data_IF_937539120971
#
_entry.id   IF_937539120971
#
_cell.length_a   1.000
_cell.length_b   1.000
_cell.length_c   1.000
_cell.angle_alpha   90.00
_cell.angle_beta   90.00
_cell.angle_gamma   90.00
#
_symmetry.space_group_name_H-M   'P 1'
#
loop_
_entity.id
_entity.type
_entity.pdbx_description
1 polymer ?
#
# COMPACT_ATOMS: atom_id res chain seq x y z
N UNK A 1 -0.08 6.53 4.17
CA UNK A 1 -1.02 5.88 3.72
C UNK A 1 -1.03 4.08 2.95
N UNK A 2 -0.42 3.76 3.85
CA UNK A 2 -0.85 1.58 4.19
C UNK A 2 -1.31 1.61 5.05
N UNK A 3 -1.41 0.51 5.76
CA UNK A 3 -2.00 -0.11 6.81
C UNK A 3 -2.93 -0.36 7.54
N UNK A 4 -4.08 0.75 6.44
CA UNK A 4 -5.36 0.68 6.74
C UNK A 4 -6.47 -0.10 6.64
N UNK A 5 -5.90 -1.20 5.84
CA UNK A 5 -6.41 -2.83 5.57
C UNK A 5 -6.06 -3.72 6.67
N UNK A 6 -6.83 -4.33 7.67
CA UNK A 6 -6.97 -5.32 8.76
C UNK A 6 -7.56 -6.16 8.93
N UNK A 7 -7.67 -7.00 9.11
CA UNK A 7 -8.01 -8.42 9.54
C UNK A 7 -8.90 -7.80 10.90
N UNK A 8 -9.96 -8.01 10.58
CA UNK A 8 -10.96 -7.93 11.70
C UNK A 8 -11.65 -9.11 12.83
N UNK A 9 -10.06 -9.31 13.37
CA UNK A 9 -10.70 -10.93 14.25
C UNK A 9 -11.66 -10.99 14.93
N UNK A 10 -12.57 -10.43 15.65
CA UNK A 10 -13.82 -10.75 16.01
C UNK A 10 -14.75 -11.31 15.15
N UNK A 11 -14.19 -10.62 13.98
CA UNK A 11 -15.67 -10.91 13.02
C UNK A 11 -14.67 -12.52 12.00
N UNK A 12 -13.90 -13.00 12.09
CA UNK A 12 -13.23 -13.97 11.35
C UNK A 12 -13.55 -15.22 12.17
N UNK A 13 -13.50 -16.36 11.31
CA UNK A 13 -12.95 -17.70 11.72
C UNK A 13 -12.05 -18.08 11.81
N UNK A 14 -12.00 -18.82 12.82
CA UNK A 14 -10.16 -19.77 12.63
C UNK A 14 -9.39 -20.05 11.66
N UNK A 15 -10.72 -20.35 10.78
CA UNK A 15 -10.19 -20.90 9.18
C UNK A 15 -9.49 -19.87 8.52
N UNK A 16 -10.16 -18.47 8.26
CA UNK A 16 -10.20 -17.70 7.71
C UNK A 16 -8.95 -16.79 8.39
N UNK A 17 -8.69 -16.73 9.75
CA UNK A 17 -7.39 -16.07 10.62
C UNK A 17 -6.22 -16.75 9.84
N UNK A 18 -6.43 -18.06 10.34
CA UNK A 18 -5.30 -19.06 9.72
C UNK A 18 -4.99 -19.07 8.17
N UNK A 19 -5.91 -18.79 6.77
CA UNK A 19 -5.84 -18.78 5.69
C UNK A 19 -4.72 -16.85 5.44
N UNK A 20 -5.28 -16.12 6.43
CA UNK A 20 -4.60 -15.00 6.36
C UNK A 20 -3.48 -14.56 6.61
N UNK A 21 -3.40 -15.42 7.50
CA UNK A 21 -1.75 -15.80 8.68
C UNK A 21 -0.61 -16.47 7.75
N UNK A 22 -0.75 -17.29 6.52
CA UNK A 22 -0.61 -18.07 5.82
C UNK A 22 0.17 -17.61 4.85
N UNK A 23 -0.77 -17.09 4.17
CA UNK A 23 -0.68 -15.86 3.11
C UNK A 23 0.71 -15.01 3.82
N UNK A 24 -0.02 -13.93 4.83
CA UNK A 24 0.95 -13.17 5.39
C UNK A 24 2.48 -13.42 5.50
N UNK A 25 2.54 -14.87 5.93
CA UNK A 25 3.67 -15.35 5.95
C UNK A 25 4.51 -15.89 4.66
N UNK A 26 3.60 -16.38 3.68
CA UNK A 26 4.13 -16.83 2.32
C UNK A 26 4.61 -15.66 1.65
N UNK A 27 4.05 -14.18 1.67
CA UNK A 27 4.32 -12.94 1.32
C UNK A 27 6.13 -12.78 1.98
N UNK A 28 5.81 -12.65 3.35
CA UNK A 28 6.86 -12.31 4.21
C UNK A 28 8.35 -13.56 3.32
N UNK A 29 7.71 -14.65 2.86
CA UNK A 29 9.23 -15.57 2.83
C UNK A 29 9.16 -15.44 1.30
N UNK A 30 8.27 -14.91 0.39
CA UNK A 30 9.02 -14.23 -0.90
C UNK A 30 9.17 -13.15 -1.12
N UNK A 31 9.02 -11.91 -0.42
CA UNK A 31 10.04 -10.81 -0.27
C UNK A 31 11.47 -11.24 0.36
N UNK A 32 11.74 -12.16 1.26
CA UNK A 32 12.97 -12.57 1.65
C UNK A 32 13.75 -13.44 0.25
N UNK A 33 12.72 -14.34 -0.62
CA UNK A 33 13.39 -15.29 -1.30
C UNK A 33 14.16 -14.80 -2.36
N UNK A 34 13.40 -13.63 -3.32
CA UNK A 34 13.21 -12.61 -4.35
C UNK A 34 14.06 -11.52 -4.04
N UNK A 35 13.70 -11.14 -2.79
CA UNK A 35 14.79 -9.64 -2.32
C UNK A 35 15.57 -9.17 -1.46
N UNK A 36 15.75 -10.64 -0.83
CA UNK A 36 16.31 -10.62 0.64
C UNK A 36 16.20 -10.09 1.41
N UNK A 37 16.89 -10.21 2.64
CA UNK A 37 16.33 -10.28 4.51
C UNK A 37 15.73 -8.49 4.53
N UNK A 38 15.96 -7.43 4.32
CA UNK A 38 15.58 -6.18 4.40
C UNK A 38 14.10 -5.98 3.84
N UNK A 39 14.14 -7.06 2.71
CA UNK A 39 12.74 -6.66 1.78
C UNK A 39 11.47 -7.30 2.83
N UNK A 40 11.86 -8.24 3.75
CA UNK A 40 10.80 -8.22 5.06
C UNK A 40 10.42 -7.15 5.48
N UNK A 41 10.66 -6.25 5.91
CA UNK A 41 10.01 -5.31 6.52
C UNK A 41 9.11 -3.83 5.50
N UNK A 42 9.41 -4.57 4.41
CA UNK A 42 8.12 -3.85 3.76
C UNK A 42 6.94 -4.47 3.71
N UNK A 43 6.57 -5.90 4.16
CA UNK A 43 5.56 -6.44 5.03
C UNK A 43 4.55 -5.78 5.60
N UNK A 44 3.19 -5.87 5.40
CA UNK A 44 2.36 -5.13 5.27
C UNK A 44 0.65 -5.74 5.26
N UNK A 45 0.02 -5.63 6.14
CA UNK A 45 -1.41 -6.30 5.48
C UNK A 45 -2.51 -5.87 4.33
N UNK A 46 -1.88 -4.53 3.56
CA UNK A 46 -2.50 -4.30 2.76
C UNK A 46 -2.11 -4.79 0.96
N UNK A 47 -0.70 -5.25 1.03
CA UNK A 47 -0.20 -6.50 0.10
C UNK A 47 -0.58 -7.43 0.51
N UNK A 48 -0.70 -8.36 1.99
CA UNK A 48 -1.27 -9.78 2.10
C UNK A 48 -2.78 -9.54 1.36
N UNK A 49 -3.67 -8.52 1.99
CA UNK A 49 -4.74 -8.53 1.02
C UNK A 49 -4.84 -8.63 -0.77
N UNK A 50 -3.95 -7.85 -1.03
CA UNK A 50 -3.90 -8.29 -2.91
C UNK A 50 -3.33 -9.53 -3.14
N UNK A 51 -2.81 -10.17 -2.74
CA UNK A 51 -1.91 -11.37 -2.56
C UNK A 51 -3.27 -12.46 -2.46
N UNK A 52 -4.28 -12.06 -1.34
CA UNK A 52 -5.08 -12.91 -1.32
C UNK A 52 -6.52 -12.60 -2.60
N UNK A 53 -6.69 -11.13 -3.13
CA UNK A 53 -6.98 -11.28 -4.07
C UNK A 53 -7.11 -11.25 -5.25
N UNK A 54 -5.74 -11.61 -5.76
CA UNK A 54 -4.57 -12.36 -7.00
C UNK A 54 -4.92 -13.72 -7.13
N UNK A 55 -4.80 -13.88 -5.58
CA UNK A 55 -5.10 -15.69 -5.33
C UNK A 55 -6.24 -16.66 -6.46
N UNK A 56 -6.07 -17.75 -6.45
CA UNK A 56 -6.86 -18.51 -6.94
C UNK A 56 -7.86 -18.67 -5.99
N UNK A 57 -9.52 -18.95 -6.25
CA UNK A 57 -10.00 -19.94 -4.91
C UNK A 57 -9.91 -21.24 -4.53
N UNK A 58 -8.85 -21.79 -4.91
CA UNK A 58 -8.16 -23.54 -4.66
C UNK A 58 -7.65 -22.95 -3.21
N UNK A 59 -7.98 -24.04 -1.97
CA UNK A 59 -7.23 -24.03 -0.94
C UNK A 59 -5.46 -24.05 -1.03
N UNK A 60 -4.73 -23.09 -0.91
CA UNK A 60 -3.21 -22.69 -0.93
C UNK A 60 -3.01 -24.09 -0.42
N UNK A 61 -1.90 -24.63 -1.28
CA UNK A 61 -0.86 -25.55 -0.70
C UNK A 61 -0.42 -24.99 0.26
N UNK A 62 0.28 -25.55 1.40
CA UNK A 62 0.80 -24.62 2.83
C UNK A 62 2.06 -25.80 2.95
N UNK A 63 3.10 -25.24 3.00
CA UNK A 63 4.72 -25.97 3.46
C UNK A 63 4.87 -25.26 5.16
N UNK A 64 4.88 -26.26 5.72
CA UNK A 64 5.10 -26.22 7.08
C UNK A 64 7.03 -26.01 7.28
N UNK A 65 7.05 -24.13 7.86
CA UNK A 65 8.22 -23.37 7.70
C UNK A 65 8.37 -22.70 9.42
N UNK A 66 9.41 -22.77 9.49
CA UNK A 66 9.98 -21.76 10.90
C UNK A 66 10.62 -20.62 10.05
N UNK A 67 9.72 -19.32 10.29
CA UNK A 67 9.78 -18.17 10.37
C UNK A 67 11.22 -17.76 11.64
N UNK A 68 11.84 -16.37 11.12
CA UNK A 68 12.98 -16.28 12.13
C UNK A 68 12.24 -15.37 13.17
N UNK A 69 10.95 -14.53 12.97
CA UNK A 69 9.92 -13.77 13.82
C UNK A 69 9.33 -14.70 15.15
N UNK A 70 9.47 -16.52 14.17
CA UNK A 70 8.85 -17.41 15.48
C UNK A 70 9.47 -18.51 15.22
N UNK A 71 10.97 -18.51 15.90
CA UNK A 71 11.93 -19.73 15.45
C UNK A 71 11.10 -21.44 16.41
N UNK A 72 10.08 -20.54 17.48
CA UNK A 72 9.78 -21.75 18.05
C UNK A 72 8.64 -22.77 17.79
N UNK A 73 8.34 -21.98 16.29
CA UNK A 73 6.73 -23.12 16.11
C UNK A 73 7.12 -22.79 14.35
N UNK A 74 6.49 -24.05 14.07
CA UNK A 74 6.48 -24.53 12.68
C UNK A 74 5.05 -24.10 12.45
N UNK A 75 5.10 -22.90 10.83
CA UNK A 75 3.58 -22.39 11.12
C UNK A 75 3.65 -22.81 9.40
N UNK A 76 1.72 -22.75 9.15
CA UNK A 76 1.63 -23.77 7.48
C UNK A 76 2.17 -21.95 6.88
N UNK A 77 2.94 -21.80 5.53
CA UNK A 77 3.71 -20.82 5.19
C UNK A 77 2.72 -21.18 4.13
N UNK A 78 1.74 -20.05 2.74
CA UNK A 78 1.50 -20.24 1.60
C UNK A 78 2.74 -20.95 0.72
N UNK A 79 2.74 -21.71 0.03
CA UNK A 79 3.57 -21.98 -1.01
C UNK A 79 3.94 -20.89 -2.46
N UNK A 80 5.07 -20.99 -2.99
CA UNK A 80 5.30 -19.88 -3.47
C UNK A 80 3.63 -20.06 -4.53
N UNK A 81 3.56 -18.67 -5.11
CA UNK A 81 2.34 -18.51 -6.09
C UNK A 81 2.57 -17.15 -6.73
N UNK A 82 2.30 -16.82 -7.98
CA UNK A 82 2.21 -15.88 -8.89
C UNK A 82 1.85 -14.97 -8.42
N UNK A 83 0.92 -15.01 -7.33
CA UNK A 83 0.18 -13.85 -6.79
C UNK A 83 0.41 -13.27 -5.75
N UNK A 84 1.72 -13.97 -4.65
CA UNK A 84 2.52 -14.04 -3.94
C UNK A 84 3.55 -12.94 -4.70
N UNK A 85 4.38 -13.58 -5.86
CA UNK A 85 5.29 -13.27 -6.54
C UNK A 85 5.04 -11.44 -6.85
N UNK A 86 4.00 -11.33 -7.84
CA UNK A 86 3.04 -9.95 -7.98
C UNK A 86 2.66 -9.43 -6.80
N UNK A 87 2.46 -9.38 -5.81
CA UNK A 87 2.14 -8.42 -4.47
C UNK A 87 3.53 -8.17 -3.46
N UNK A 88 4.56 -8.91 -3.75
CA UNK A 88 6.24 -8.64 -3.74
C UNK A 88 6.52 -7.77 -4.44
N UNK A 89 6.17 -7.48 -5.19
CA UNK A 89 6.87 -7.16 -6.70
C UNK A 89 5.99 -5.41 -6.72
N UNK A 90 5.23 -5.25 -6.26
CA UNK A 90 4.38 -4.23 -6.13
C UNK A 90 4.51 -3.85 -4.72
N UNK A 91 4.69 -4.34 -4.19
CA UNK A 91 5.00 -3.72 -2.83
C UNK A 91 6.25 -3.44 -2.67
N UNK A 92 7.25 -3.51 -3.13
CA UNK A 92 8.67 -2.96 -2.77
C UNK A 92 8.68 -1.84 -3.88
N UNK A 93 8.09 -1.51 -4.96
CA UNK A 93 7.86 -0.47 -5.92
C UNK A 93 7.21 0.61 -5.08
N UNK A 94 6.07 -0.04 -4.20
CA UNK A 94 5.25 1.60 -3.42
C UNK A 94 6.42 2.03 -1.98
N UNK A 95 6.61 0.89 -1.41
CA UNK A 95 7.64 1.14 -0.73
C UNK A 95 8.77 1.87 -0.63
N UNK A 96 8.94 1.68 -1.56
CA UNK A 96 10.01 2.43 -1.94
C UNK A 96 10.05 3.82 -2.11
N UNK A 97 8.84 4.15 -3.28
CA UNK A 97 8.48 5.47 -3.45
C UNK A 97 7.79 6.54 -2.18
N UNK A 98 7.21 5.69 -1.26
CA UNK A 98 6.62 6.28 -0.02
C UNK A 98 8.01 6.52 1.06
N UNK A 99 9.09 5.80 0.59
CA UNK A 99 10.14 6.47 1.57
C UNK A 99 10.53 7.32 0.30
N UNK A 100 10.84 7.25 -1.04
CA UNK A 100 11.31 8.91 -1.45
C UNK A 100 10.07 10.13 -0.98
N UNK A 101 9.20 9.82 -1.00
CA UNK A 101 8.23 10.77 -0.18
C UNK A 101 8.38 11.03 0.60
N UNK A 102 8.80 10.49 1.81
CA UNK A 102 8.84 10.79 2.80
C UNK A 102 10.41 11.57 3.15
N UNK A 103 11.12 11.23 2.32
CA UNK A 103 13.09 11.74 2.22
C UNK A 103 12.48 13.39 2.06
N UNK A 104 11.33 13.39 0.90
CA UNK A 104 10.98 15.07 0.60
C UNK A 104 10.68 15.60 1.16
N UNK A 105 9.88 15.23 2.07
CA UNK A 105 8.51 15.89 2.93
C UNK A 105 9.30 16.35 4.53
N UNK A 106 10.38 15.67 4.91
CA UNK A 106 10.85 15.68 6.16
C UNK A 106 12.59 16.46 5.43
N UNK A 107 12.62 17.11 6.92
CA UNK A 107 13.95 17.92 7.04
C UNK A 107 15.31 17.38 7.13
N UNK A 108 16.81 17.67 6.94
CA UNK A 108 17.52 16.43 6.79
C UNK A 108 17.81 15.45 7.87
N UNK A 109 17.39 15.97 9.32
CA UNK A 109 17.62 15.32 10.35
C UNK A 109 16.48 14.21 10.82
N UNK A 110 14.86 14.99 10.05
CA UNK A 110 14.11 13.53 10.24
C UNK A 110 13.81 12.64 9.11
N UNK A 111 14.67 13.19 7.93
CA UNK A 111 14.74 12.32 7.11
C UNK A 111 15.74 11.08 7.14
N UNK A 112 16.97 10.98 7.91
CA UNK A 112 17.82 10.01 8.12
C UNK A 112 17.34 8.78 8.41
N UNK A 113 16.57 8.46 8.92
CA UNK A 113 16.10 6.90 8.86
C UNK A 113 15.58 6.56 8.04
N UNK A 114 14.84 7.24 6.87
CA UNK A 114 14.07 6.75 5.49
C UNK A 114 15.06 6.85 4.75
N UNK A 115 16.25 7.97 4.54
CA UNK A 115 17.44 7.88 3.92
C UNK A 115 17.95 6.19 4.21
N UNK A 116 18.49 6.03 5.54
CA UNK A 116 19.08 4.55 5.68
C UNK A 116 17.97 3.21 4.50
N UNK A 117 16.84 3.73 5.38
CA UNK A 117 16.21 2.59 4.39
C UNK A 117 16.26 2.59 3.39
N UNK A 118 16.14 3.58 2.86
CA UNK A 118 16.06 3.62 1.24
C UNK A 118 17.22 3.05 0.57
N UNK A 119 19.20 3.29 1.17
CA UNK A 119 19.50 2.67 0.53
C UNK A 119 19.50 0.89 0.85
N UNK A 120 19.29 0.74 1.93
CA UNK A 120 18.83 -0.76 2.48
C UNK A 120 17.81 -1.56 0.81
N UNK A 121 16.68 -0.91 0.43
CA UNK A 121 15.99 -1.10 -0.08
C UNK A 121 16.57 -1.07 -1.80
N UNK A 122 17.37 -0.13 -1.93
CA UNK A 122 18.11 0.15 -3.35
C UNK A 122 18.08 -0.81 -4.33
N UNK A 123 18.42 -2.16 -4.13
CA UNK A 123 19.01 -2.95 -4.41
C UNK A 123 17.86 -3.91 -4.98
N UNK A 124 16.61 -4.31 -3.91
CA UNK A 124 15.43 -4.84 -4.12
C UNK A 124 14.67 -3.97 -4.89
N UNK A 125 14.28 -2.43 -4.38
CA UNK A 125 13.66 -1.78 -5.53
C UNK A 125 14.13 -1.78 -6.92
N UNK A 126 15.73 -1.48 -7.64
CA UNK A 126 16.25 -2.06 -8.93
C UNK A 126 15.72 -3.55 -9.59
N UNK A 127 15.64 -4.17 -8.87
CA UNK A 127 15.21 -5.60 -9.13
C UNK A 127 13.85 -5.23 -9.33
N UNK A 128 12.92 -5.52 -8.62
CA UNK A 128 11.76 -4.85 -8.40
C UNK A 128 11.57 -4.60 -9.45
N UNK A 129 11.73 -3.24 -10.06
CA UNK A 129 11.02 -2.37 -11.17
C UNK A 129 11.60 -3.27 -12.84
N UNK A 130 12.18 -3.96 -12.56
CA UNK A 130 12.49 -4.97 -13.95
C UNK A 130 11.23 -5.40 -14.22
N UNK A 131 10.66 -5.88 -13.14
CA UNK A 131 9.75 -7.09 -13.53
C UNK A 131 8.57 -6.05 -13.16
N UNK A 132 8.15 -4.74 -13.30
CA UNK A 132 7.05 -4.32 -12.92
C UNK A 132 7.08 -2.85 -13.61
N UNK A 133 8.23 -2.49 -14.70
CA UNK A 133 8.11 -1.45 -15.08
C UNK A 133 6.75 -0.24 -15.27
N UNK A 134 6.37 -1.22 -15.84
CA UNK A 134 4.76 0.42 -16.18
C UNK A 134 4.16 0.88 -14.76
N UNK A 135 4.14 -0.08 -13.97
CA UNK A 135 3.71 0.33 -12.51
C UNK A 135 4.51 1.24 -11.88
N UNK A 136 5.73 1.05 -12.34
CA UNK A 136 6.73 1.86 -11.22
C UNK A 136 6.91 3.23 -12.09
N UNK A 137 6.52 3.51 -13.56
CA UNK A 137 6.34 4.79 -14.06
C UNK A 137 4.83 5.28 -13.55
N UNK A 138 3.52 4.33 -13.27
CA UNK A 138 2.86 4.27 -13.16
C UNK A 138 2.65 5.27 -11.78
N UNK A 139 3.53 4.30 -10.76
CA UNK A 139 3.81 5.26 -9.00
C UNK A 139 3.98 6.70 -9.36
N UNK A 140 5.09 6.79 -9.76
CA UNK A 140 6.00 8.13 -10.47
C UNK A 140 4.62 9.41 -10.67
N UNK A 141 4.28 9.11 -12.15
CA UNK A 141 3.34 9.49 -12.54
C UNK A 141 2.03 10.04 -11.14
N UNK A 142 1.55 9.35 -10.83
CA UNK A 142 0.50 9.53 -9.81
C UNK A 142 0.81 9.96 -8.37
N UNK A 143 1.86 10.07 -7.84
CA UNK A 143 2.29 10.57 -6.79
C UNK A 143 3.03 12.25 -7.24
N UNK A 144 3.29 12.10 -8.54
CA UNK A 144 3.35 13.68 -8.92
C UNK A 144 2.43 14.54 -9.08
N UNK A 145 1.39 14.32 -9.73
CA UNK A 145 -0.13 14.49 -9.96
C UNK A 145 -0.66 14.85 -8.57
N UNK A 146 -0.07 14.07 -7.92
CA UNK A 146 -0.70 14.13 -6.52
C UNK A 146 -0.35 15.39 -5.40
N UNK A 147 1.25 15.35 -5.53
CA UNK A 147 1.89 16.67 -5.10
C UNK A 147 1.97 17.54 -5.35
N UNK A 148 1.06 18.16 -6.82
CA UNK A 148 0.76 19.24 -7.44
C UNK A 148 -0.67 19.56 -7.45
N UNK A 149 -1.57 18.80 -7.02
CA UNK A 149 -2.90 19.07 -6.67
C UNK A 149 -2.86 19.70 -5.06
N UNK A 150 -2.17 18.62 -4.22
CA UNK A 150 -2.21 19.70 -2.72
C UNK A 150 -1.15 20.52 -2.71
N UNK A 151 -0.25 20.95 -4.13
CA UNK A 151 0.43 22.30 -3.52
C UNK A 151 -0.90 23.67 -4.14
N UNK A 152 -2.08 23.67 -5.64
CA UNK A 152 -2.88 23.88 -6.06
C UNK A 152 -4.15 23.87 -4.55
N UNK A 153 -3.61 23.28 -3.91
CA UNK A 153 -4.74 23.79 -3.08
C UNK A 153 -6.46 23.27 -3.25
N UNK A 154 -6.48 22.19 -3.90
CA UNK A 154 -7.66 21.62 -4.38
C UNK A 154 -8.91 21.67 -3.49
N UNK A 155 -9.62 22.39 -3.44
CA UNK A 155 -11.10 22.72 -2.68
C UNK A 155 -11.58 20.93 -2.84
N UNK A 156 -11.94 19.85 -4.04
CA UNK A 156 -12.34 18.89 -3.81
C UNK A 156 -11.37 17.80 -3.38
N UNK A 157 -11.93 16.92 -1.93
CA UNK A 157 -11.68 15.92 -1.65
C UNK A 157 -11.44 14.76 -3.03
N UNK A 158 -12.69 14.82 -3.58
CA UNK A 158 -12.90 13.68 -4.81
C UNK A 158 -11.47 13.99 -5.97
N UNK A 159 -11.35 15.23 -6.20
CA UNK A 159 -10.37 15.45 -7.13
C UNK A 159 -8.47 15.11 -6.61
N UNK A 160 -9.08 15.65 -5.36
CA UNK A 160 -7.21 15.69 -4.20
C UNK A 160 -6.77 13.71 -4.07
N UNK A 161 -8.46 12.83 -3.81
CA UNK A 161 -8.04 11.74 -3.86
C UNK A 161 -7.97 10.61 -4.85
N UNK A 162 -8.16 11.60 -6.39
CA UNK A 162 -8.06 10.92 -8.16
C UNK A 162 -6.93 10.21 -8.12
N UNK A 163 -5.60 11.03 -7.86
CA UNK A 163 -4.32 10.30 -8.31
C UNK A 163 -3.70 8.86 -7.86
N UNK A 164 -4.43 8.85 -6.30
CA UNK A 164 -4.29 7.60 -5.09
C UNK A 164 -5.13 6.68 -5.95
N UNK A 165 -6.59 7.19 -6.16
CA UNK A 165 -7.19 5.78 -6.77
C UNK A 165 -7.01 5.27 -7.66
N UNK A 166 -6.78 6.31 -8.93
CA UNK A 166 -6.03 5.56 -10.21
C UNK A 166 -4.76 5.13 -9.83
N UNK A 167 -3.51 4.99 -9.08
CA UNK A 167 -2.69 4.39 -8.72
C UNK A 167 -2.85 3.37 -8.09
N UNK A 168 -3.96 2.95 -7.34
CA UNK A 168 -4.85 1.79 -6.80
C UNK A 168 -5.31 0.81 -7.92
N UNK A 169 -5.73 1.65 -8.58
CA UNK A 169 -6.05 0.94 -9.73
C UNK A 169 -5.33 0.16 -10.98
N UNK A 170 -4.37 0.71 -11.24
CA UNK A 170 -3.13 -0.02 -11.86
C UNK A 170 -2.73 -1.29 -11.27
N UNK A 171 -2.50 -1.30 -9.76
CA UNK A 171 -2.55 -2.47 -9.50
C UNK A 171 -3.05 -3.43 -10.36
N UNK A 172 -4.26 -3.73 -10.87
CA UNK A 172 -5.17 -4.39 -11.69
C UNK A 172 -4.54 -4.86 -12.95
N UNK A 173 -3.81 -4.17 -13.48
CA UNK A 173 -2.75 -4.22 -14.46
C UNK A 173 -2.14 -5.94 -14.67
N UNK A 174 -1.59 -6.26 -13.87
CA UNK A 174 -1.14 -7.32 -13.84
C UNK A 174 -2.12 -8.38 -13.94
N UNK A 175 -3.37 -8.57 -13.87
CA UNK A 175 -4.41 -9.60 -13.96
C UNK A 175 -4.69 -9.96 -15.42
N UNK A 176 -4.45 -10.84 -16.25
CA UNK A 176 -4.30 -11.37 -17.43
C UNK A 176 -5.71 -11.12 -17.95
N UNK A 177 -6.73 -11.90 -17.06
CA UNK A 177 -8.09 -12.35 -17.41
C UNK A 177 -8.71 -10.65 -17.47
N UNK A 178 -9.63 -10.25 -18.23
CA UNK A 178 -9.82 -8.87 -18.69
C UNK A 178 -11.24 -8.85 -17.94
N UNK A 179 -11.95 -9.48 -17.54
CA UNK A 179 -13.32 -9.48 -16.77
C UNK A 179 -13.14 -9.20 -15.51
N UNK A 180 -11.83 -10.21 -14.96
CA UNK A 180 -11.50 -10.07 -13.70
C UNK A 180 -10.36 -8.71 -13.03
N UNK A 181 -9.69 -8.47 -14.04
CA UNK A 181 -9.41 -7.15 -14.14
C UNK A 181 -9.91 -6.01 -14.13
N UNK A 182 -10.85 -5.93 -14.75
CA UNK A 182 -12.19 -4.81 -14.79
C UNK A 182 -12.67 -5.02 -13.35
N UNK A 183 -13.00 -5.49 -12.65
CA UNK A 183 -13.58 -5.97 -11.65
C UNK A 183 -12.46 -5.30 -10.56
N UNK A 184 -11.21 -5.79 -10.42
CA UNK A 184 -10.49 -6.12 -9.70
C UNK A 184 -9.97 -3.77 -9.68
N UNK A 185 -9.66 -3.32 -10.77
CA UNK A 185 -9.68 -2.03 -11.29
C UNK A 185 -10.73 -0.89 -10.05
N UNK A 186 -11.75 -1.55 -10.28
CA UNK A 186 -12.87 -0.91 -9.67
C UNK A 186 -12.89 -0.84 -7.99
N UNK A 187 -12.18 -1.86 -7.33
CA UNK A 187 -12.41 -2.58 -6.48
C UNK A 187 -10.95 -1.57 -5.74
N UNK A 188 -10.23 -1.89 -6.14
CA UNK A 188 -8.88 -0.98 -5.79
C UNK A 188 -8.91 0.51 -6.32
N UNK A 189 -9.40 0.58 -7.00
CA UNK A 189 -9.79 2.18 -7.28
C UNK A 189 -11.04 2.82 -6.05
N UNK A 190 -11.79 2.14 -5.70
CA UNK A 190 -12.49 3.03 -4.69
C UNK A 190 -12.13 2.34 -3.27
N UNK A 191 -11.00 1.50 -3.05
CA UNK A 191 -10.36 1.02 -2.39
C UNK A 191 -9.30 2.18 -1.61
N UNK A 192 -8.31 2.52 -2.79
CA UNK A 192 -7.75 3.94 -3.17
C UNK A 192 -8.03 4.74 -2.34
N UNK A 193 -9.52 5.29 -3.11
CA UNK A 193 -9.79 6.14 -2.26
C UNK A 193 -10.61 6.60 -0.87
N UNK A 194 -11.09 5.19 -0.93
CA UNK A 194 -11.17 5.36 1.18
C UNK A 194 -10.08 5.32 1.53
N UNK A 195 -9.04 5.03 1.05
CA UNK A 195 -7.35 5.12 2.08
C UNK A 195 -7.28 5.90 2.12
N UNK A 196 -7.36 7.30 1.07
CA UNK A 196 -6.91 8.68 0.95
C UNK A 196 -7.75 9.45 1.89
N UNK A 197 -9.06 8.87 1.89
CA UNK A 197 -10.42 9.84 2.74
C UNK A 197 -9.62 9.66 3.94
N UNK A 198 -9.82 8.04 4.62
CA UNK A 198 -9.13 7.81 5.91
C UNK A 198 -8.16 8.18 6.48
N UNK A 199 -6.81 8.31 6.06
CA UNK A 199 -5.44 9.14 5.91
C UNK A 199 -5.61 11.03 6.26
N UNK A 200 -6.57 11.30 5.63
CA UNK A 200 -6.50 12.93 5.25
C UNK A 200 -7.49 12.90 6.71
N UNK A 201 -8.22 12.12 7.35
CA UNK A 201 -8.92 12.52 8.49
C UNK A 201 -8.37 11.95 9.99
N UNK A 202 -7.56 11.38 9.86
CA UNK A 202 -6.01 10.65 10.63
C UNK A 202 -5.31 12.14 10.80
N UNK A 203 -5.13 12.38 9.68
CA UNK A 203 -3.68 13.35 9.69
C UNK A 203 -4.68 15.11 9.96
N UNK A 204 -5.83 15.02 9.97
CA UNK A 204 -6.71 16.43 10.10
C UNK A 204 -6.41 17.27 11.12
N UNK A 205 -6.60 17.02 12.95
CA UNK A 205 -6.17 17.39 13.55
C UNK A 205 -4.26 18.14 13.65
N UNK A 206 -3.45 16.83 12.94
CA UNK A 206 -1.89 17.03 13.38
C UNK A 206 -2.24 18.36 12.29
N UNK A 207 -2.75 18.31 11.06
CA UNK A 207 -2.24 19.57 9.96
C UNK A 207 -2.69 21.03 10.29
N UNK A 208 -3.80 20.96 10.97
CA UNK A 208 -4.19 22.26 11.26
C UNK A 208 -3.71 22.44 12.39
N UNK A 209 -2.12 22.10 13.17
CA UNK A 209 -1.74 23.05 14.05
C UNK A 209 -0.51 23.07 13.14
N UNK A 210 0.28 22.16 12.25
CA UNK A 210 1.15 22.59 11.39
C UNK A 210 1.00 23.76 9.95
N UNK A 211 -0.07 24.11 9.73
CA UNK A 211 -0.11 24.71 8.39
C UNK A 211 -0.44 24.25 6.99
N UNK A 212 -0.36 22.84 7.48
CA UNK A 212 0.24 22.19 6.27
C UNK A 212 -1.34 21.88 5.23
N UNK A 213 -1.48 21.82 3.75
CA UNK A 213 -2.75 21.81 3.28
C UNK A 213 -3.75 20.24 3.57
N UNK A 214 -4.55 20.73 4.08
CA UNK A 214 -5.80 19.69 4.31
C UNK A 214 -6.92 20.27 3.40
N UNK A 215 -7.27 19.11 2.78
CA UNK A 215 -8.63 18.73 1.35
C UNK A 215 -9.94 19.49 2.59
N UNK A 216 -9.41 18.70 3.98
CA UNK A 216 -10.91 18.65 4.76
C UNK A 216 -11.35 20.15 5.32
N UNK A 217 -10.29 21.09 5.44
CA UNK A 217 -10.19 21.83 5.95
C UNK A 217 -11.58 22.70 5.06
N UNK A 218 -10.89 22.82 3.81
CA UNK A 218 -12.09 23.53 3.03
C UNK A 218 -12.91 23.19 2.44
N UNK A 219 -13.89 22.08 2.83
CA UNK A 219 -15.05 21.39 2.95
C UNK A 219 -16.15 22.64 3.98
N UNK A 220 -15.62 22.43 4.87
CA UNK A 220 -15.74 22.90 6.32
C UNK A 220 -16.32 24.39 6.50
N UNK A 221 -15.53 24.91 5.74
CA UNK A 221 -15.52 26.68 5.63
C UNK A 221 -16.48 27.36 5.06
N UNK A 222 -17.27 26.85 3.86
CA UNK A 222 -18.14 27.06 3.08
C UNK A 222 -19.32 27.68 3.98
N UNK A 223 -19.62 26.94 4.73
CA UNK A 223 -20.68 26.86 5.47
C UNK A 223 -21.03 28.30 6.66
N UNK A 224 -19.42 28.37 7.21
CA UNK A 224 -19.28 29.85 8.19
C UNK A 224 -20.18 31.17 7.58
N UNK A 225 -19.84 31.35 6.53
CA UNK A 225 -20.44 32.51 5.78
C UNK A 225 -21.59 32.61 5.03
N UNK A 226 -22.16 31.61 4.65
CA UNK A 226 -23.61 31.69 4.97
C UNK A 226 -24.60 31.58 6.28
N UNK A 227 -24.58 32.08 7.21
CA UNK A 227 -25.20 31.95 8.52
C UNK A 227 -25.38 33.94 9.04
N UNK A 228 -24.71 34.48 7.82
CA UNK A 228 -24.21 36.18 7.91
C UNK A 228 -25.12 36.92 6.84
N UNK A 229 -26.07 36.66 6.51
CA UNK A 229 -27.09 37.59 5.83
C UNK A 229 -28.52 37.58 5.98
#
# INVERSE_FOLDING_TARGET
>A
MFGYIRPSKPHLSEQDEARFQSVYCGLCHELGRKYGFAARFVLNFDFTFLAILLSDAQEPECESCRCAAHPCKAQCVMAHTVALETAADHSLVLAWWQLRDHIEDHGFFKAIPYRLAALLLRGAYRKARTFVPEFDASVQRHLNDLHEREQEHCASLDQAAEPFAALMADIADCVDDEMRRRVMKEIFYHLGRWIYLVDAADDFEKDAHSNCYLSLIHISEPTRHAQIS
#
